data_IF_354049811046
#
_entry.id   IF_354049811046
#
_cell.length_a   1.000
_cell.length_b   1.000
_cell.length_c   1.000
_cell.angle_alpha   90.00
_cell.angle_beta   90.00
_cell.angle_gamma   90.00
#
_symmetry.space_group_name_H-M   'P 1'
#
loop_
_entity.id
_entity.type
_entity.pdbx_description
1 polymer ?
#
# COMPACT_ATOMS: atom_id res chain seq x y z
N UNK A 1 -43.66 -18.03 -4.71
CA UNK A 1 -42.55 -18.28 -3.78
C UNK A 1 -41.46 -17.77 -3.76
N UNK A 2 -41.32 -16.66 -3.01
CA UNK A 2 -39.92 -15.97 -3.08
C UNK A 2 -39.31 -16.56 -1.90
N UNK A 3 -37.42 -17.04 -2.27
CA UNK A 3 -37.05 -17.87 -1.13
C UNK A 3 -36.45 -16.40 0.11
N UNK A 4 -36.95 -16.70 0.81
CA UNK A 4 -36.65 -16.13 1.99
C UNK A 4 -34.84 -16.38 2.36
N UNK A 5 -34.42 -15.13 2.38
CA UNK A 5 -32.85 -15.29 2.04
C UNK A 5 -32.46 -15.02 3.90
N UNK A 6 -32.40 -16.62 4.43
CA UNK A 6 -31.97 -16.86 5.69
C UNK A 6 -30.77 -15.81 6.03
N UNK A 7 -31.10 -14.50 6.38
CA UNK A 7 -29.68 -13.62 7.25
C UNK A 7 -29.27 -14.79 8.14
N UNK A 8 -28.16 -15.12 7.67
CA UNK A 8 -27.09 -15.84 8.57
C UNK A 8 -26.64 -15.00 9.58
N UNK A 9 -26.71 -15.54 11.22
CA UNK A 9 -26.46 -14.33 12.30
C UNK A 9 -24.73 -14.71 11.88
N UNK A 10 -24.40 -13.73 12.70
CA UNK A 10 -22.55 -13.38 12.83
C UNK A 10 -22.31 -14.79 13.84
N UNK A 11 -23.02 -15.15 14.85
CA UNK A 11 -22.73 -16.38 16.21
C UNK A 11 -22.58 -17.72 15.05
N UNK A 12 -23.41 -18.06 13.79
CA UNK A 12 -23.23 -18.81 13.29
C UNK A 12 -22.04 -18.82 12.30
N UNK A 13 -21.65 -17.74 11.88
CA UNK A 13 -20.44 -17.65 10.96
C UNK A 13 -19.21 -17.97 11.87
N UNK A 14 -18.87 -17.28 13.49
CA UNK A 14 -18.57 -17.76 14.39
C UNK A 14 -17.74 -19.35 14.77
N UNK A 15 -18.98 -19.62 14.61
CA UNK A 15 -19.20 -21.44 14.94
C UNK A 15 -18.53 -22.02 13.97
N UNK A 16 -18.58 -21.76 12.66
CA UNK A 16 -18.11 -22.47 11.55
C UNK A 16 -16.62 -22.25 11.73
N UNK A 17 -15.83 -23.33 12.00
CA UNK A 17 -14.39 -23.56 11.90
C UNK A 17 -13.52 -24.17 11.02
N UNK A 18 -14.35 -24.99 10.23
CA UNK A 18 -13.85 -25.37 9.11
C UNK A 18 -13.98 -24.00 7.58
N UNK A 19 -14.82 -23.71 7.67
CA UNK A 19 -15.09 -22.12 6.71
C UNK A 19 -14.07 -21.21 6.96
N UNK A 20 -13.78 -21.11 8.52
CA UNK A 20 -13.04 -19.83 8.92
C UNK A 20 -11.72 -20.55 8.48
N UNK A 21 -10.96 -21.80 8.69
CA UNK A 21 -9.66 -22.43 8.04
C UNK A 21 -9.34 -22.24 6.29
N UNK A 22 -10.39 -22.33 5.95
CA UNK A 22 -10.58 -22.15 4.34
C UNK A 22 -10.58 -20.96 3.85
N UNK A 23 -10.93 -19.67 4.70
CA UNK A 23 -11.74 -18.78 4.31
C UNK A 23 -9.75 -17.50 4.38
N UNK A 24 -9.43 -18.02 5.16
CA UNK A 24 -8.15 -17.43 5.68
C UNK A 24 -6.83 -17.90 5.10
N UNK A 25 -6.99 -19.48 4.88
CA UNK A 25 -5.93 -20.32 3.82
C UNK A 25 -5.56 -19.63 2.95
N UNK A 26 -7.55 -19.01 1.93
CA UNK A 26 -7.35 -18.43 1.22
C UNK A 26 -6.78 -16.99 0.76
N UNK A 27 -7.45 -16.31 1.73
CA UNK A 27 -7.44 -15.00 1.70
C UNK A 27 -5.30 -15.05 2.11
N UNK A 28 -4.73 -15.59 2.80
CA UNK A 28 -3.37 -15.73 3.12
C UNK A 28 -2.04 -15.95 1.85
N UNK A 29 -2.98 -16.86 0.92
CA UNK A 29 -2.61 -17.72 -0.37
C UNK A 29 -2.20 -16.37 -1.30
N UNK A 30 -3.45 -15.61 -1.39
CA UNK A 30 -4.06 -14.79 -2.07
C UNK A 30 -3.45 -12.85 -2.11
N UNK A 31 -2.97 -12.74 -0.68
CA UNK A 31 -2.80 -11.50 0.19
C UNK A 31 -1.77 -11.33 0.85
N UNK A 32 -1.03 -12.79 1.24
CA UNK A 32 -0.09 -12.50 2.27
C UNK A 32 -0.53 -12.47 3.70
N UNK A 33 -2.03 -12.09 3.70
CA UNK A 33 -2.51 -11.51 5.64
C UNK A 33 -2.79 -12.71 6.18
N UNK A 34 -1.92 -12.96 7.19
CA UNK A 34 -1.87 -14.43 7.68
C UNK A 34 -3.37 -13.72 8.69
N UNK A 35 -4.36 -15.12 9.02
CA UNK A 35 -5.17 -14.46 9.99
C UNK A 35 -5.48 -16.23 10.66
N UNK A 36 -4.69 -16.04 11.92
CA UNK A 36 -4.20 -17.49 12.53
C UNK A 36 -5.84 -17.50 13.29
N UNK A 37 -6.15 -19.01 13.35
CA UNK A 37 -7.76 -19.35 14.36
C UNK A 37 -7.52 -18.90 15.92
N UNK A 38 -8.15 -17.66 16.40
CA UNK A 38 -8.60 -16.97 17.24
C UNK A 38 -9.83 -16.87 17.50
N UNK A 39 -10.49 -16.70 18.78
CA UNK A 39 -11.98 -15.93 18.95
C UNK A 39 -12.06 -14.17 17.95
N UNK A 40 -10.88 -13.82 18.49
CA UNK A 40 -11.06 -12.39 17.95
C UNK A 40 -10.92 -12.34 16.74
N UNK A 41 -10.00 -13.46 15.41
CA UNK A 41 -10.29 -13.52 14.13
C UNK A 41 -11.68 -14.13 13.52
N UNK A 42 -11.94 -14.83 13.92
CA UNK A 42 -13.27 -15.21 13.78
C UNK A 42 -14.30 -14.13 14.03
N UNK A 43 -14.57 -13.62 15.39
CA UNK A 43 -15.12 -12.81 14.81
C UNK A 43 -14.99 -11.31 14.34
N UNK A 44 -13.62 -10.90 14.12
CA UNK A 44 -14.00 -10.09 12.33
C UNK A 44 -13.59 -10.85 11.53
N UNK A 45 -13.51 -12.22 10.95
CA UNK A 45 -14.01 -12.37 10.03
C UNK A 45 -15.47 -12.63 9.90
N UNK A 46 -16.13 -12.76 10.63
CA UNK A 46 -17.59 -13.24 10.72
C UNK A 46 -18.35 -11.86 10.34
N UNK A 47 -17.47 -10.71 11.34
CA UNK A 47 -18.24 -9.03 10.93
C UNK A 47 -17.76 -8.83 9.49
N UNK A 48 -17.07 -9.08 9.05
CA UNK A 48 -16.54 -8.47 7.32
C UNK A 48 -16.89 -9.43 6.67
N UNK A 49 -17.46 -10.76 7.03
CA UNK A 49 -17.96 -11.45 5.52
C UNK A 49 -19.62 -10.65 5.68
N UNK A 50 -19.92 -10.67 7.11
CA UNK A 50 -21.30 -10.78 6.89
C UNK A 50 -21.68 -9.45 5.76
N UNK A 51 -21.42 -8.96 5.80
CA UNK A 51 -21.68 -7.37 5.10
C UNK A 51 -21.54 -8.01 3.72
N UNK A 52 -20.60 -8.43 3.28
CA UNK A 52 -20.40 -9.38 1.63
C UNK A 52 -21.17 -10.13 1.39
N UNK A 53 -21.75 -11.64 2.06
CA UNK A 53 -21.97 -12.88 2.06
C UNK A 53 -23.82 -11.84 0.96
N UNK A 54 -24.20 -11.20 1.43
CA UNK A 54 -25.73 -10.93 0.48
C UNK A 54 -25.35 -10.39 -0.95
N UNK A 55 -24.33 -9.31 -0.53
CA UNK A 55 -23.86 -8.99 -2.32
C UNK A 55 -23.16 -9.80 -3.30
N UNK A 56 -22.07 -11.17 -2.66
CA UNK A 56 -21.81 -11.87 -3.27
C UNK A 56 -23.05 -13.07 -3.37
N UNK A 57 -23.89 -12.88 -3.08
CA UNK A 57 -25.10 -13.65 -3.59
C UNK A 57 -24.83 -15.19 -2.71
N UNK A 58 -24.46 -15.29 -1.70
CA UNK A 58 -24.05 -16.39 -1.18
C UNK A 58 -24.71 -16.46 0.60
N UNK A 59 -24.70 -17.38 0.71
CA UNK A 59 -25.02 -17.34 2.25
C UNK A 59 -24.19 -18.43 3.71
N UNK A 60 -23.38 -18.90 3.05
CA UNK A 60 -22.17 -19.82 3.84
C UNK A 60 -20.93 -19.06 3.95
N UNK A 61 -20.20 -19.55 4.51
CA UNK A 61 -18.35 -19.79 4.27
C UNK A 61 -18.57 -20.82 2.96
N UNK A 62 -18.79 -21.76 3.36
CA UNK A 62 -18.31 -22.83 2.36
C UNK A 62 -18.48 -22.46 0.74
N UNK A 63 -19.74 -21.69 0.86
CA UNK A 63 -20.71 -21.01 -0.55
C UNK A 63 -19.64 -20.20 -0.93
N UNK A 64 -19.42 -19.43 -0.07
CA UNK A 64 -18.22 -17.83 -0.67
C UNK A 64 -16.64 -18.47 -0.54
N UNK A 65 -16.35 -19.82 -0.25
CA UNK A 65 -15.09 -20.54 -0.93
C UNK A 65 -14.94 -21.12 -1.81
N UNK A 66 -16.16 -21.59 -2.30
CA UNK A 66 -17.15 -22.14 -3.68
C UNK A 66 -16.28 -21.31 -4.86
N UNK A 67 -17.08 -20.19 -4.20
CA UNK A 67 -17.33 -18.99 -5.13
C UNK A 67 -16.00 -18.08 -5.77
N UNK A 68 -15.00 -17.86 -4.52
CA UNK A 68 -13.67 -17.86 -4.75
C UNK A 68 -12.86 -18.49 -5.60
N UNK A 69 -13.01 -20.21 -5.28
CA UNK A 69 -12.40 -21.14 -5.90
C UNK A 69 -12.02 -21.35 -7.32
N UNK A 70 -13.64 -21.12 -7.42
CA UNK A 70 -14.11 -21.33 -8.74
C UNK A 70 -13.78 -19.89 -9.79
N UNK A 71 -12.88 -19.09 -9.39
CA UNK A 71 -12.70 -17.99 -10.01
C UNK A 71 -13.45 -16.55 -9.91
N UNK A 72 -14.88 -16.82 -9.54
CA UNK A 72 -15.85 -15.38 -9.52
C UNK A 72 -15.20 -14.18 -9.29
N UNK A 73 -14.82 -13.32 -9.97
CA UNK A 73 -13.99 -12.03 -10.09
C UNK A 73 -14.41 -11.06 -9.26
N UNK A 74 -16.06 -11.48 -8.94
CA UNK A 74 -16.51 -10.44 -7.97
C UNK A 74 -16.64 -10.79 -6.64
N UNK A 75 -16.52 -11.64 -6.15
CA UNK A 75 -16.13 -12.42 -5.14
C UNK A 75 -15.36 -12.40 -4.48
N UNK A 76 -13.85 -12.58 -5.58
CA UNK A 76 -13.08 -12.37 -4.57
C UNK A 76 -12.19 -10.72 -4.34
N UNK A 77 -12.53 -9.92 -5.39
CA UNK A 77 -12.75 -8.74 -5.00
C UNK A 77 -13.80 -8.03 -3.51
N UNK A 78 -14.66 -8.62 -3.31
CA UNK A 78 -15.73 -8.22 -2.64
C UNK A 78 -14.86 -8.75 -0.86
N UNK A 79 -14.11 -9.96 -1.22
CA UNK A 79 -13.75 -10.51 -0.55
C UNK A 79 -12.00 -10.21 0.11
N UNK A 80 -11.17 -9.55 -0.57
CA UNK A 80 -10.40 -9.13 -0.39
C UNK A 80 -10.50 -7.77 0.46
N UNK A 81 -11.40 -7.00 -0.26
CA UNK A 81 -11.62 -5.43 -0.02
C UNK A 81 -12.03 -5.76 1.06
N UNK A 82 -12.87 -6.32 1.53
CA UNK A 82 -13.35 -7.12 2.93
C UNK A 82 -12.41 -7.47 3.99
N UNK A 83 -11.44 -7.65 3.58
CA UNK A 83 -10.18 -8.30 4.16
C UNK A 83 -9.32 -7.60 4.87
N UNK A 84 -8.95 -6.35 3.61
CA UNK A 84 -7.64 -5.86 4.12
C UNK A 84 -8.20 -4.47 5.64
N UNK A 85 -7.29 -3.96 5.63
CA UNK A 85 -7.08 -2.95 6.77
C UNK A 85 -6.46 -1.88 6.21
N UNK A 86 -7.26 -0.74 5.92
CA UNK A 86 -6.25 0.39 5.40
C UNK A 86 -6.36 1.78 6.02
N UNK A 87 -6.29 1.70 7.06
CA UNK A 87 -5.75 2.91 8.23
C UNK A 87 -4.47 3.54 7.78
N UNK A 88 -4.81 4.79 7.17
CA UNK A 88 -3.63 5.69 7.02
C UNK A 88 -4.12 6.70 7.18
N UNK A 89 -3.16 7.56 7.11
CA UNK A 89 -3.07 9.41 7.40
C UNK A 89 -1.87 10.22 7.10
N UNK A 90 -2.10 11.29 6.30
CA UNK A 90 -1.25 12.22 5.70
C UNK A 90 -0.04 12.67 7.12
N UNK A 91 1.34 12.57 6.05
CA UNK A 91 2.37 12.62 6.87
C UNK A 91 2.69 11.50 7.93
N UNK A 92 1.97 10.21 8.13
CA UNK A 92 2.34 9.32 8.39
C UNK A 92 3.91 8.81 9.14
N UNK A 93 3.93 8.64 10.20
CA UNK A 93 5.60 8.33 10.44
C UNK A 93 6.90 9.59 9.76
N UNK A 94 6.23 10.91 10.23
CA UNK A 94 6.82 12.06 9.41
C UNK A 94 8.35 12.06 9.53
N UNK A 95 9.09 11.62 10.26
CA UNK A 95 10.28 11.67 10.47
C UNK A 95 11.33 10.76 9.04
N UNK A 96 10.00 9.79 7.83
CA UNK A 96 10.35 8.99 6.76
C UNK A 96 10.49 10.42 5.93
N UNK A 97 9.12 11.25 5.47
CA UNK A 97 9.14 12.43 5.10
C UNK A 97 10.27 13.62 5.68
N UNK A 98 11.19 13.40 6.43
CA UNK A 98 11.93 14.40 7.33
C UNK A 98 13.60 13.70 6.20
N UNK A 99 13.55 12.72 6.43
CA UNK A 99 14.64 12.23 5.77
C UNK A 99 14.79 12.33 4.12
N UNK A 100 13.95 11.72 3.71
CA UNK A 100 13.36 12.63 2.11
C UNK A 100 13.82 13.56 1.69
N UNK A 101 13.16 14.06 2.42
CA UNK A 101 13.55 15.87 2.24
C UNK A 101 15.24 16.07 2.37
N UNK A 102 16.14 15.87 2.95
CA UNK A 102 17.01 16.19 3.57
C UNK A 102 18.04 14.97 2.20
N UNK A 103 18.25 14.17 1.55
CA UNK A 103 18.27 13.18 1.19
C UNK A 103 18.01 13.19 -0.31
N UNK A 104 16.73 14.14 -1.04
CA UNK A 104 16.50 14.35 -2.32
C UNK A 104 17.63 15.05 -2.61
N UNK A 105 17.98 15.49 -2.19
CA UNK A 105 19.44 16.61 -3.46
C UNK A 105 20.87 15.26 -3.59
N UNK A 106 20.74 13.80 -2.95
CA UNK A 106 22.01 13.37 -2.97
C UNK A 106 21.44 12.43 -4.54
N UNK A 107 20.05 11.73 -3.85
CA UNK A 107 19.61 11.13 -5.36
C UNK A 107 19.33 11.80 -6.60
N UNK A 108 19.19 13.23 -6.51
CA UNK A 108 19.00 14.15 -7.97
C UNK A 108 20.45 14.30 -8.45
N UNK A 109 21.58 14.75 -8.16
CA UNK A 109 22.83 14.99 -8.06
C UNK A 109 23.77 13.19 -8.97
N UNK A 110 23.06 12.47 -8.28
CA UNK A 110 23.92 10.87 -9.04
C UNK A 110 23.83 11.08 -10.68
N UNK A 111 25.05 11.01 -10.96
CA UNK A 111 25.58 11.35 -12.29
C UNK A 111 24.40 10.66 -13.63
N UNK A 112 23.85 9.40 -13.51
CA UNK A 112 23.03 8.81 -13.98
C UNK A 112 21.37 9.58 -13.97
N UNK A 113 21.25 10.35 -12.82
CA UNK A 113 20.22 11.13 -12.66
C UNK A 113 19.96 12.10 -13.45
N UNK A 114 20.81 12.89 -13.60
CA UNK A 114 21.12 14.33 -13.82
C UNK A 114 21.37 13.92 -15.63
N UNK A 115 21.37 12.67 -16.28
CA UNK A 115 20.85 12.20 -17.63
C UNK A 115 19.88 12.72 -18.19
N UNK A 116 18.83 11.58 -17.61
CA UNK A 116 17.37 11.49 -17.48
C UNK A 116 16.13 11.79 -17.60
N UNK A 117 16.85 12.98 -15.93
CA UNK A 117 16.59 14.00 -15.10
C UNK A 117 14.45 13.43 -15.03
N UNK A 118 14.74 12.25 -14.67
CA UNK A 118 13.72 11.43 -14.33
C UNK A 118 13.42 11.06 -12.49
N UNK A 119 12.81 11.21 -11.97
CA UNK A 119 12.56 10.44 -10.31
C UNK A 119 11.37 9.33 -10.19
N UNK A 120 11.45 8.56 -10.53
CA UNK A 120 10.52 7.45 -10.39
C UNK A 120 10.44 6.54 -8.65
N UNK A 121 9.23 6.72 -8.19
CA UNK A 121 9.02 6.69 -7.09
C UNK A 121 7.37 5.70 -7.11
N UNK A 122 7.57 4.83 -6.18
CA UNK A 122 6.72 3.49 -6.15
C UNK A 122 6.23 3.78 -4.40
N UNK A 123 4.99 3.84 -4.41
CA UNK A 123 3.95 3.70 -3.29
C UNK A 123 3.54 2.26 -3.14
N UNK A 124 3.85 1.37 -2.24
CA UNK A 124 3.24 -0.12 -2.72
C UNK A 124 2.03 -0.15 -1.50
N UNK A 125 1.32 -0.84 -1.30
CA UNK A 125 -0.15 -0.97 -0.59
C UNK A 125 -0.17 0.86 -0.37
N UNK A 126 -0.74 1.90 -1.41
CA UNK A 126 -1.33 3.08 -0.88
C UNK A 126 -2.18 3.50 -0.15
N UNK A 127 -3.30 2.73 -0.17
CA UNK A 127 -4.79 2.58 0.47
C UNK A 127 -5.31 3.76 -0.02
N UNK A 128 -6.40 4.81 0.80
CA UNK A 128 -6.75 5.72 0.46
C UNK A 128 -5.89 7.14 -0.50
N UNK A 129 -4.65 6.78 -0.27
CA UNK A 129 -3.69 7.21 -0.96
C UNK A 129 -3.17 8.67 -0.27
N UNK A 130 -3.11 9.07 0.77
CA UNK A 130 -2.67 9.57 2.10
C UNK A 130 -0.76 9.85 1.71
N UNK A 131 -0.86 8.53 1.43
CA UNK A 131 0.39 7.96 1.49
C UNK A 131 1.58 9.00 0.46
N UNK A 132 0.79 8.53 -0.55
CA UNK A 132 1.38 8.89 -2.42
C UNK A 132 1.16 10.39 -2.06
N UNK A 133 0.05 10.97 -1.29
CA UNK A 133 0.01 12.31 -1.62
C UNK A 133 1.07 12.97 -0.97
N UNK A 134 1.58 12.71 0.27
CA UNK A 134 2.11 13.21 1.25
C UNK A 134 3.59 12.93 0.52
N UNK A 135 3.84 11.86 0.19
CA UNK A 135 5.37 12.02 -1.08
C UNK A 135 5.83 13.09 -2.41
N UNK A 136 4.36 13.00 -3.04
CA UNK A 136 4.07 13.88 -4.16
C UNK A 136 4.59 15.40 -3.72
N UNK A 137 3.51 15.59 -2.69
CA UNK A 137 3.65 16.77 -2.02
C UNK A 137 5.33 17.54 -1.41
N UNK A 138 6.04 16.62 -0.79
CA UNK A 138 7.20 16.48 0.26
C UNK A 138 8.49 16.68 -1.34
N UNK A 139 8.02 15.72 -2.15
CA UNK A 139 8.97 15.68 -3.70
C UNK A 139 8.57 17.09 -4.13
N UNK A 140 7.52 17.72 -4.42
CA UNK A 140 7.05 18.82 -5.45
C UNK A 140 7.76 20.18 -4.47
N UNK A 141 7.46 20.28 -3.11
CA UNK A 141 7.71 21.13 -2.40
C UNK A 141 9.23 21.90 -2.53
N UNK A 142 10.25 20.98 -2.68
CA UNK A 142 11.42 20.86 -3.29
C UNK A 142 11.89 20.99 -4.90
N UNK A 143 10.84 21.37 -5.80
CA UNK A 143 11.02 21.67 -6.97
C UNK A 143 11.55 22.90 -7.65
N UNK A 144 11.88 23.93 -7.02
CA UNK A 144 13.16 24.55 -7.70
C UNK A 144 14.20 23.88 -7.53
N UNK A 145 14.38 23.05 -7.46
CA UNK A 145 16.05 21.90 -7.52
C UNK A 145 15.37 20.79 -8.67
N UNK A 146 14.24 20.93 -8.85
CA UNK A 146 13.54 19.84 -10.15
C UNK A 146 13.18 20.72 -11.56
N UNK A 147 13.58 21.28 -11.90
CA UNK A 147 13.84 22.54 -12.54
C UNK A 147 14.04 21.55 -14.00
N UNK A 148 13.12 21.12 -14.53
CA UNK A 148 12.95 20.62 -16.35
C UNK A 148 13.15 18.92 -16.02
N UNK A 149 12.67 18.55 -14.55
CA UNK A 149 12.64 16.78 -13.92
C UNK A 149 11.07 16.09 -13.97
N UNK A 150 10.99 15.05 -14.71
CA UNK A 150 9.91 14.22 -14.67
C UNK A 150 9.80 13.57 -13.21
N UNK A 151 9.13 13.92 -12.43
CA UNK A 151 8.34 13.27 -11.42
C UNK A 151 7.32 12.27 -11.92
N UNK A 152 7.57 10.79 -11.40
CA UNK A 152 6.64 9.67 -11.68
C UNK A 152 6.33 9.09 -10.39
N UNK A 153 5.31 8.85 -10.12
CA UNK A 153 4.76 8.12 -9.01
C UNK A 153 3.43 7.30 -9.23
N UNK A 154 4.22 6.11 -8.85
CA UNK A 154 2.78 4.49 -9.12
C UNK A 154 2.67 4.58 -7.83
N UNK A 155 1.17 4.62 -7.28
CA UNK A 155 0.66 4.25 -6.29
C UNK A 155 -0.20 3.20 -6.15
N UNK A 156 0.19 1.82 -5.71
CA UNK A 156 -0.83 1.05 -5.52
C UNK A 156 -0.89 0.01 -4.59
N UNK A 157 -2.57 -0.83 -4.43
CA UNK A 157 -3.04 -1.44 -3.66
C UNK A 157 -3.82 -2.71 -4.23
N UNK A 158 -3.56 -3.53 -3.41
CA UNK A 158 -4.54 -4.65 -3.67
C UNK A 158 -6.12 -4.12 -3.68
N UNK A 159 -6.35 -3.39 -2.76
CA UNK A 159 -7.74 -3.22 -2.36
C UNK A 159 -8.44 -1.63 -3.66
N UNK A 160 -9.17 -2.69 -4.49
CA UNK A 160 -9.71 -1.34 -5.68
C UNK A 160 -10.62 -0.56 -5.40
N UNK A 161 -11.38 -0.51 -4.01
CA UNK A 161 -12.16 0.79 -3.69
C UNK A 161 -11.35 1.40 -2.81
N UNK A 162 -10.63 1.26 -2.02
CA UNK A 162 -9.63 2.75 -1.69
C UNK A 162 -8.82 2.82 -2.85
N UNK A 163 -8.28 2.15 -4.00
CA UNK A 163 -7.81 2.78 -5.26
C UNK A 163 -8.68 3.96 -5.59
N UNK A 164 -9.97 4.31 -5.92
CA UNK A 164 -11.20 4.60 -6.47
C UNK A 164 -11.24 5.98 -5.51
N UNK A 165 -10.59 5.71 -3.99
CA UNK A 165 -11.10 7.03 -3.38
C UNK A 165 -9.54 7.43 -3.52
N UNK A 166 -8.24 7.03 -3.02
CA UNK A 166 -7.02 7.43 -3.52
C UNK A 166 -7.05 8.39 -5.18
N UNK A 167 -7.84 7.84 -6.11
CA UNK A 167 -7.13 8.28 -7.47
C UNK A 167 -7.81 9.65 -7.67
N UNK A 168 -9.42 10.10 -6.68
CA UNK A 168 -10.17 11.16 -6.34
C UNK A 168 -9.49 12.09 -5.31
N UNK A 169 -8.60 12.10 -4.88
CA UNK A 169 -7.43 12.61 -3.68
C UNK A 169 -9.27 13.55 -3.13
N UNK A 170 -10.21 13.32 -2.65
CA UNK A 170 -11.17 13.94 -1.78
C UNK A 170 -10.94 13.63 -0.26
N UNK A 171 -10.77 14.09 0.49
CA UNK A 171 -10.78 13.99 1.58
C UNK A 171 -11.47 14.88 3.06
N UNK A 172 -12.02 14.12 4.02
CA UNK A 172 -12.78 15.06 5.15
C UNK A 172 -11.59 16.01 5.70
N UNK A 173 -12.34 17.59 6.25
CA UNK A 173 -11.48 18.54 6.29
C UNK A 173 -10.41 18.27 7.66
N UNK A 174 -11.18 16.97 8.58
CA UNK A 174 -10.29 16.54 9.62
C UNK A 174 -9.02 15.84 9.54
N UNK A 175 -8.93 15.07 8.05
CA UNK A 175 -7.93 14.33 7.51
C UNK A 175 -6.53 15.07 7.21
N UNK A 176 -6.47 16.09 7.53
CA UNK A 176 -5.53 17.39 7.14
C UNK A 176 -5.70 18.28 7.95
N UNK A 177 -5.91 17.69 9.34
CA UNK A 177 -5.11 18.56 10.59
C UNK A 177 -4.14 18.82 11.06
N UNK A 178 -3.05 17.52 10.94
CA UNK A 178 -1.68 17.31 11.18
C UNK A 178 -1.02 18.02 9.88
N UNK A 179 -1.26 18.12 9.33
CA UNK A 179 -0.64 19.07 7.44
C UNK A 179 -0.45 20.10 8.05
N UNK A 180 0.53 20.63 7.70
CA UNK A 180 1.22 22.02 8.28
C UNK A 180 0.58 23.17 7.05
N UNK A 181 -0.01 24.64 7.88
CA UNK A 181 -0.57 25.33 6.75
C UNK A 181 0.23 25.77 5.84
N UNK A 182 1.09 26.05 5.45
CA UNK A 182 2.04 26.02 4.44
C UNK A 182 1.16 25.15 3.56
N UNK A 183 1.00 23.55 4.00
CA UNK A 183 1.34 22.57 2.83
C UNK A 183 -0.60 22.25 2.48
N UNK A 184 -1.22 22.53 3.32
CA UNK A 184 -2.64 23.01 3.32
C UNK A 184 -3.37 23.67 1.70
N UNK A 185 -2.51 25.30 2.36
CA UNK A 185 -2.80 26.44 1.10
C UNK A 185 -1.96 25.52 -0.19
N UNK A 186 -0.85 25.39 0.16
CA UNK A 186 -0.33 24.98 -1.47
C UNK A 186 -1.11 23.75 -2.07
N UNK A 187 -1.47 22.70 -1.31
CA UNK A 187 -1.72 21.80 -1.66
C UNK A 187 -3.59 21.12 -1.86
N UNK A 188 -4.04 22.03 -1.16
CA UNK A 188 -5.47 21.46 -1.07
C UNK A 188 -6.25 22.73 -1.42
N UNK A 189 -7.30 22.13 -1.95
CA UNK A 189 -8.41 23.50 -2.47
C UNK A 189 -9.85 22.53 -1.67
N UNK A 190 -10.33 23.84 -0.83
CA UNK A 190 -11.57 23.80 -0.04
C UNK A 190 -12.92 23.21 -0.90
N UNK A 191 -13.59 22.81 -0.36
CA UNK A 191 -15.01 22.18 -0.87
C UNK A 191 -16.10 23.50 -0.41
N UNK A 192 -16.98 23.84 -1.37
CA UNK A 192 -17.83 24.48 -0.72
C UNK A 192 -19.14 24.02 -1.48
N UNK A 193 -20.54 24.93 -0.96
CA UNK A 193 -21.63 24.43 -1.39
C UNK A 193 -21.97 22.61 -0.44
N UNK A 194 -22.13 22.03 -0.95
CA UNK A 194 -22.79 20.52 -0.80
C UNK A 194 -21.15 19.98 -0.83
N UNK A 195 -20.37 20.45 -1.17
CA UNK A 195 -18.17 19.81 -0.67
C UNK A 195 -18.02 20.40 0.56
N UNK A 196 -19.13 21.52 1.41
CA UNK A 196 -18.49 21.91 2.56
C UNK A 196 -17.92 20.80 3.34
N UNK A 197 -16.94 20.63 4.22
CA UNK A 197 -16.71 19.87 5.68
C UNK A 197 -15.64 18.61 4.69
N UNK A 198 -15.20 18.96 3.03
CA UNK A 198 -14.40 18.63 2.69
C UNK A 198 -12.85 19.13 1.81
N UNK A 199 -12.23 18.40 1.48
CA UNK A 199 -10.82 18.76 1.03
C UNK A 199 -10.22 18.00 -0.56
N UNK A 200 -9.62 18.85 -1.08
CA UNK A 200 -9.80 18.05 -2.63
C UNK A 200 -7.99 18.60 -2.58
N UNK A 201 -6.84 17.65 -2.87
CA UNK A 201 -5.76 17.41 -3.04
C UNK A 201 -5.61 18.28 -4.77
N UNK A 202 -5.16 19.21 -4.99
CA UNK A 202 -4.72 20.02 -5.97
C UNK A 202 -4.90 18.79 -7.28
N UNK A 203 -4.76 19.25 -8.81
CA UNK A 203 -4.79 18.86 -9.62
C UNK A 203 -3.53 18.80 -10.01
N UNK A 204 -2.39 19.57 -9.98
CA UNK A 204 -0.86 19.42 -10.27
C UNK A 204 -0.62 18.11 -9.47
N UNK A 205 -0.70 17.92 -8.16
CA UNK A 205 -0.34 16.52 -7.49
C UNK A 205 -0.87 15.30 -7.70
N UNK A 206 -1.83 15.42 -8.05
CA UNK A 206 -2.60 14.48 -8.36
C UNK A 206 -1.75 13.37 -10.23
N UNK A 207 -2.25 15.06 -10.72
CA UNK A 207 -1.65 14.57 -12.51
C UNK A 207 -0.25 13.60 -12.17
N UNK A 208 0.66 13.71 -10.77
CA UNK A 208 2.15 13.15 -10.80
C UNK A 208 1.92 11.68 -10.25
N UNK A 209 0.79 10.97 -10.02
CA UNK A 209 0.42 9.95 -9.33
C UNK A 209 -0.16 9.28 -10.52
N UNK A 210 -0.24 8.04 -10.43
CA UNK A 210 -1.07 6.58 -11.09
C UNK A 210 -1.28 5.74 -10.24
N UNK A 211 -2.24 6.28 -10.29
CA UNK A 211 -3.13 4.76 -8.99
C UNK A 211 -3.28 3.36 -9.47
N UNK A 212 -3.01 1.99 -9.62
CA UNK A 212 -3.09 0.59 -10.55
C UNK A 212 -3.15 -0.37 -9.16
N UNK A 213 -3.90 -1.09 -8.97
CA UNK A 213 -4.30 -2.84 -8.38
C UNK A 213 -2.50 -2.94 -9.01
N UNK A 214 -2.35 -3.79 -7.40
CA UNK A 214 -1.23 -4.25 -7.59
C UNK A 214 -1.09 -5.24 -6.30
N UNK A 215 -0.80 -6.34 -6.43
CA UNK A 215 -0.50 -7.70 -5.73
C UNK A 215 1.04 -7.70 -5.11
N UNK A 216 0.91 -7.43 -3.83
CA UNK A 216 2.63 -7.85 -3.13
C UNK A 216 2.85 -9.65 -3.40
N UNK A 217 1.83 -10.14 -3.21
CA UNK A 217 2.20 -11.43 -3.48
C UNK A 217 2.41 -12.14 -4.82
N UNK A 218 2.30 -11.47 -5.75
CA UNK A 218 2.62 -11.71 -7.22
C UNK A 218 3.75 -12.25 -7.29
N UNK A 219 4.11 -13.24 -8.10
CA UNK A 219 5.09 -14.06 -8.04
C UNK A 219 6.78 -13.68 -8.59
N UNK A 220 6.27 -12.59 -9.63
CA UNK A 220 7.43 -11.35 -9.72
C UNK A 220 6.32 -10.15 -10.43
N UNK A 221 7.44 -9.11 -9.96
CA UNK A 221 7.34 -7.53 -10.17
C UNK A 221 7.35 -7.41 -11.37
N UNK A 222 6.90 -7.21 -12.80
CA UNK A 222 7.02 -6.82 -14.35
C UNK A 222 6.80 -5.25 -14.26
N UNK A 223 7.94 -4.58 -13.64
CA UNK A 223 7.99 -3.46 -14.30
C UNK A 223 8.80 -3.08 -15.22
N UNK A 224 8.69 -2.17 -15.90
CA UNK A 224 9.87 -1.91 -17.46
C UNK A 224 10.95 -1.17 -16.86
N UNK A 225 11.28 0.12 -15.74
CA UNK A 225 11.87 0.58 -15.25
C UNK A 225 12.10 0.36 -13.92
N UNK A 226 13.36 0.55 -13.23
CA UNK A 226 13.39 0.37 -11.75
C UNK A 226 13.29 1.89 -11.29
N UNK A 227 12.87 1.58 -9.99
CA UNK A 227 12.61 2.93 -9.18
C UNK A 227 13.82 3.70 -8.03
N UNK A 228 13.52 4.91 -8.31
CA UNK A 228 14.68 5.49 -7.15
C UNK A 228 13.94 5.26 -5.62
N UNK A 229 13.12 5.55 -5.46
CA UNK A 229 12.57 5.64 -4.10
C UNK A 229 11.10 4.39 -4.80
N UNK A 230 11.09 3.29 -3.27
CA UNK A 230 9.85 2.54 -3.13
C UNK A 230 9.44 2.76 -1.57
N UNK A 231 8.61 3.29 -1.52
CA UNK A 231 7.53 3.43 -0.14
C UNK A 231 6.74 1.94 -0.19
N UNK A 232 6.86 0.91 1.16
CA UNK A 232 6.17 -0.45 1.39
C UNK A 232 5.73 0.48 2.96
N UNK A 233 5.06 0.59 3.53
CA UNK A 233 4.76 0.38 5.09
C UNK A 233 3.64 0.10 5.07
N UNK A 234 4.03 -0.30 7.02
CA UNK A 234 2.40 -1.10 7.43
C UNK A 234 1.68 -2.11 6.77
N UNK A 235 2.23 -2.52 5.52
CA UNK A 235 1.82 -3.56 5.27
C UNK A 235 2.31 -5.22 5.59
N UNK A 236 3.35 -4.97 5.57
CA UNK A 236 4.06 -6.68 5.95
C UNK A 236 3.88 -7.27 7.37
N UNK A 237 3.18 -6.40 8.26
CA UNK A 237 2.45 -6.16 9.67
C UNK A 237 1.97 -7.68 9.34
N UNK A 238 1.19 -7.75 8.50
CA UNK A 238 0.09 -8.95 8.22
C UNK A 238 0.51 -10.07 7.41
N UNK A 239 2.04 -10.35 7.41
CA UNK A 239 2.93 -11.46 6.56
C UNK A 239 3.38 -12.00 7.20
N UNK A 240 3.54 -13.47 7.12
CA UNK A 240 4.27 -14.71 7.65
C UNK A 240 5.90 -14.00 7.16
N UNK A 241 7.12 -14.62 8.02
CA UNK A 241 8.61 -14.34 7.69
C UNK A 241 8.59 -14.59 6.61
N UNK A 242 8.55 -16.19 5.84
CA UNK A 242 8.42 -15.94 4.69
C UNK A 242 7.89 -15.16 3.33
N UNK A 243 6.73 -14.93 3.73
CA UNK A 243 6.26 -13.67 2.70
C UNK A 243 6.87 -12.25 2.77
N UNK A 244 7.33 -12.03 3.91
CA UNK A 244 8.44 -10.98 4.63
C UNK A 244 9.16 -11.15 3.45
N UNK A 245 10.20 -12.24 3.49
CA UNK A 245 11.18 -12.11 3.07
C UNK A 245 10.85 -12.55 1.67
N UNK A 246 9.94 -12.45 0.76
CA UNK A 246 10.12 -12.68 -0.69
C UNK A 246 9.70 -11.67 -1.09
N UNK A 247 8.80 -10.74 -0.45
CA UNK A 247 8.10 -9.49 -0.79
C UNK A 247 9.63 -8.22 -0.84
N UNK A 248 10.38 -8.11 0.14
CA UNK A 248 11.40 -7.88 0.56
C UNK A 248 12.30 -7.94 -1.10
N UNK A 249 12.98 -8.83 -0.95
CA UNK A 249 13.77 -9.31 -2.24
C UNK A 249 13.11 -9.28 -3.77
N UNK A 250 11.89 -8.90 -3.73
CA UNK A 250 10.97 -8.66 -4.65
C UNK A 250 11.25 -6.77 -5.07
N UNK A 251 11.04 -6.46 -3.76
CA UNK A 251 11.19 -4.74 -3.74
C UNK A 251 12.42 -4.41 -4.19
N UNK A 252 13.57 -4.90 -3.76
CA UNK A 252 14.93 -4.89 -3.75
C UNK A 252 15.05 -4.72 -5.15
N UNK A 253 14.57 -5.79 -5.89
CA UNK A 253 14.89 -6.46 -7.68
C UNK A 253 14.41 -5.05 -7.84
N UNK A 254 13.04 -4.61 -7.46
CA UNK A 254 12.55 -3.27 -8.13
C UNK A 254 13.59 -1.87 -8.31
N UNK A 255 14.11 -1.52 -6.96
CA UNK A 255 15.16 -0.29 -6.58
C UNK A 255 16.20 -0.42 -7.78
N UNK A 256 16.77 0.64 -8.47
CA UNK A 256 17.93 0.94 -8.63
C UNK A 256 19.12 1.03 -8.02
N UNK A 257 20.46 1.12 -8.16
CA UNK A 257 21.74 0.44 -7.23
C UNK A 257 21.62 2.22 -6.61
N UNK A 258 21.92 2.12 -4.92
CA UNK A 258 22.00 3.66 -4.30
C UNK A 258 20.05 4.16 -4.12
N UNK A 259 19.18 3.20 -4.77
CA UNK A 259 17.73 3.75 -4.58
C UNK A 259 17.34 3.20 -2.62
N UNK A 260 16.38 4.18 -2.78
CA UNK A 260 15.97 4.18 -1.03
C UNK A 260 14.45 3.11 -1.03
N UNK A 261 14.83 2.60 -0.17
CA UNK A 261 13.89 1.83 0.71
C UNK A 261 12.98 2.26 2.28
N UNK A 262 11.91 2.42 1.92
CA UNK A 262 10.92 3.12 2.83
C UNK A 262 9.52 2.05 3.61
N UNK A 263 10.18 1.21 4.57
CA UNK A 263 9.42 0.34 5.86
C UNK A 263 8.67 1.12 6.76
N UNK A 264 7.52 0.68 7.47
CA UNK A 264 7.09 0.87 8.45
C UNK A 264 8.10 0.72 9.66
N UNK A 265 8.28 1.87 10.55
CA UNK A 265 8.75 1.67 11.94
C UNK A 265 8.65 0.28 12.40
N UNK A 266 7.45 -0.46 13.13
CA UNK A 266 7.04 -2.02 13.10
C UNK A 266 7.78 -3.44 12.00
N UNK A 267 8.54 -2.78 11.27
CA UNK A 267 8.74 -3.57 9.89
C UNK A 267 10.07 -3.34 10.28
N UNK A 268 10.66 -4.74 10.98
CA UNK A 268 11.69 -4.82 10.59
C UNK A 268 12.51 -5.96 9.59
N UNK A 269 13.65 -5.86 8.49
CA UNK A 269 14.19 -6.31 7.82
C UNK A 269 15.33 -7.03 7.74
N UNK A 270 16.16 -6.63 8.50
CA UNK A 270 17.15 -6.48 9.18
C UNK A 270 17.61 -8.60 9.22
N UNK A 271 18.47 -8.66 8.44
CA UNK A 271 19.06 -9.52 7.74
C UNK A 271 18.48 -10.94 6.95
N UNK A 272 17.34 -10.45 6.13
CA UNK A 272 16.63 -10.73 4.95
C UNK A 272 17.15 -10.67 3.43
N UNK A 273 18.11 -9.55 3.41
CA UNK A 273 18.83 -9.53 2.30
C UNK A 273 19.93 -8.72 2.67
N UNK A 274 20.99 -8.82 1.49
CA UNK A 274 22.48 -8.22 2.14
C UNK A 274 22.83 -7.43 1.05
N UNK A 275 21.62 -6.83 0.00
CA UNK A 275 21.65 -5.55 -1.11
C UNK A 275 21.29 -4.57 -0.30
N UNK A 276 20.37 -4.73 0.70
CA UNK A 276 19.97 -3.34 1.79
C UNK A 276 20.67 -3.16 3.05
N UNK A 277 21.54 -2.35 3.03
CA UNK A 277 21.57 -1.41 4.06
C UNK A 277 21.15 -0.54 4.59
N UNK A 278 21.05 -0.87 6.03
CA UNK A 278 20.17 0.34 6.85
C UNK A 278 21.26 1.67 6.61
N UNK A 279 20.10 2.86 6.82
CA UNK A 279 20.64 4.34 6.76
C UNK A 279 19.96 4.92 7.59
N UNK A 280 18.70 4.66 8.02
CA UNK A 280 18.05 5.47 9.50
C UNK A 280 17.01 4.19 10.08
N UNK A 281 16.57 4.52 10.88
CA UNK A 281 15.40 3.52 11.21
C UNK A 281 14.37 3.50 10.49
N UNK A 282 13.74 2.41 9.93
CA UNK A 282 12.62 1.46 8.84
C UNK A 282 13.41 2.73 7.14
N UNK A 283 14.52 2.36 7.04
CA UNK A 283 15.12 2.97 5.87
C UNK A 283 16.51 2.58 5.25
N UNK A 284 15.85 1.96 4.25
CA UNK A 284 16.95 1.38 3.72
C UNK A 284 17.62 1.66 2.40
N UNK A 285 18.88 1.28 1.40
CA UNK A 285 19.50 1.95 0.48
C UNK A 285 19.98 0.57 0.01
N UNK A 286 19.39 0.05 -1.21
CA UNK A 286 20.21 -0.89 -2.14
C UNK A 286 21.35 -0.53 -2.58
N UNK A 287 22.52 -1.75 -2.20
CA UNK A 287 23.88 -1.63 -2.71
C UNK A 287 24.09 -2.49 -3.74
N UNK A 288 25.67 -2.28 -4.62
CA UNK A 288 25.66 -3.34 -5.25
C UNK A 288 25.89 -4.33 -4.18
N UNK A 289 25.48 -5.69 -4.65
CA UNK A 289 26.67 -7.29 -4.54
C UNK A 289 27.67 -6.72 -4.60
N UNK A 290 28.63 -5.98 -4.84
CA UNK A 290 29.53 -6.35 -5.94
C UNK A 290 30.78 -7.39 -4.74
N UNK A 291 30.80 -8.70 -5.44
CA UNK A 291 31.90 -9.60 -4.78
C UNK A 291 32.81 -9.30 -3.57
N UNK A 292 31.69 -10.05 -2.18
CA UNK A 292 32.84 -10.34 -1.55
C UNK A 292 33.77 -11.69 -1.69
N UNK A 293 34.42 -11.41 -2.81
CA UNK A 293 35.43 -12.28 -3.56
C UNK A 293 36.61 -11.91 -4.01
N UNK A 294 37.09 -10.48 -4.06
CA UNK A 294 38.59 -10.54 -4.16
C UNK A 294 38.70 -9.53 -3.11
N UNK A 295 39.14 -10.27 -1.76
CA UNK A 295 40.57 -9.87 -0.48
C UNK A 295 40.53 -10.80 -0.06
N UNK A 296 41.42 -11.82 -0.31
CA UNK A 296 41.75 -12.59 0.71
C UNK A 296 43.81 -12.11 -0.02
#
# INVERSE_FOLDING_TARGET
MSPESKVISINQLESDIDGFCKLSEYLRRETGINMSLSAKNQTLLASRVSKILHIAGVVSYSQLHSALISGQRNARDLFINAMTTNTTHFFREKQHFDYLARHLPEILNHPEKKKDKELRVWCAACSTGEEAYTIAMQIHSQIPMLAGWKLKILASDIDTVVLKKAARGVYPLEAIESVSETFKEQYFEQGRGQSQGMVRVRKNIRDLITFAPFNLMSQVYTFQSKFDIVFCRNVMIYFDRPEIQQTIKKLEGCLRVGGLLFVGHSETIMGITSGLKSKAPAVYQRTNLLNKGEAA
#
